data_IF_083090726038
#
_entry.id   IF_083090726038
#
_cell.length_a   1.000
_cell.length_b   1.000
_cell.length_c   1.000
_cell.angle_alpha   90.00
_cell.angle_beta   90.00
_cell.angle_gamma   90.00
#
_symmetry.space_group_name_H-M   'P 1'
#
loop_
_entity.id
_entity.type
_entity.pdbx_description
1 polymer ?
#
# COMPACT_ATOMS: atom_id res chain seq x y z
N UNK A 1 -12.51 22.89 0.75
CA UNK A 1 -12.79 22.31 2.19
C UNK A 1 -11.47 22.19 2.18
N UNK A 2 -11.14 21.55 3.70
CA UNK A 2 -9.63 21.45 4.55
C UNK A 2 -9.42 20.53 3.86
N UNK A 3 -7.95 20.57 3.40
CA UNK A 3 -6.94 19.55 3.13
C UNK A 3 -6.95 18.49 3.76
N UNK A 4 -7.09 18.24 5.40
CA UNK A 4 -7.52 16.98 5.81
C UNK A 4 -9.18 16.74 5.90
N UNK A 5 -9.90 17.30 5.92
CA UNK A 5 -11.17 16.56 5.00
C UNK A 5 -11.10 15.79 3.68
N UNK A 6 -10.12 16.32 2.92
CA UNK A 6 -9.78 15.55 1.40
C UNK A 6 -9.41 14.78 1.82
N UNK A 7 -8.65 14.37 2.76
CA UNK A 7 -7.41 13.22 2.60
C UNK A 7 -8.18 11.82 3.66
N UNK A 8 -9.25 12.39 4.83
CA UNK A 8 -9.71 11.55 5.67
C UNK A 8 -11.14 11.35 4.06
N UNK A 9 -11.58 11.80 3.24
CA UNK A 9 -12.87 11.25 2.54
C UNK A 9 -12.09 10.32 1.77
N UNK A 10 -10.95 10.74 1.38
CA UNK A 10 -10.11 9.32 0.40
C UNK A 10 -9.54 8.16 1.36
N UNK A 11 -9.34 8.49 2.49
CA UNK A 11 -9.50 7.08 3.57
C UNK A 11 -10.25 6.62 3.71
N UNK A 12 -11.72 7.51 3.07
CA UNK A 12 -13.00 6.24 3.43
C UNK A 12 -13.37 5.50 2.77
N UNK A 13 -12.87 6.32 1.26
CA UNK A 13 -13.07 5.72 -0.26
C UNK A 13 -12.09 4.99 -0.47
N UNK A 14 -11.04 4.57 -0.23
CA UNK A 14 -9.89 3.37 -0.15
C UNK A 14 -10.40 2.60 0.69
N UNK A 15 -10.80 2.21 1.78
CA UNK A 15 -11.49 1.77 2.75
C UNK A 15 -12.40 0.78 2.11
N UNK A 16 -13.16 1.11 1.10
CA UNK A 16 -14.39 0.48 0.19
C UNK A 16 -13.60 -0.30 -0.69
N UNK A 17 -12.38 0.41 -1.56
CA UNK A 17 -11.64 -0.42 -2.04
C UNK A 17 -10.91 -1.85 -1.78
N UNK A 18 -10.54 -1.57 -0.40
CA UNK A 18 -9.80 -3.01 0.21
C UNK A 18 -11.33 -3.88 0.61
N UNK A 19 -12.31 -3.19 0.95
CA UNK A 19 -13.35 -4.25 1.25
C UNK A 19 -13.97 -5.22 -0.35
N UNK A 20 -13.50 -4.41 -1.34
CA UNK A 20 -14.17 -5.01 -3.12
C UNK A 20 -12.78 -6.20 -3.40
N UNK A 21 -11.26 -5.43 -2.90
CA UNK A 21 -10.25 -6.81 -3.11
C UNK A 21 -10.50 -8.03 -2.36
N UNK A 22 -10.62 -7.49 -0.90
CA UNK A 22 -11.04 -8.72 0.02
C UNK A 22 -12.41 -9.86 -0.05
N UNK A 23 -13.53 -9.35 -0.62
CA UNK A 23 -14.53 -10.08 -1.62
C UNK A 23 -14.02 -10.76 -2.57
N UNK A 24 -13.55 -9.79 -3.44
CA UNK A 24 -12.54 -10.65 -4.87
C UNK A 24 -11.80 -11.56 -4.47
N UNK A 25 -11.10 -11.49 -3.50
CA UNK A 25 -9.97 -12.20 -3.40
C UNK A 25 -10.24 -13.61 -2.76
N UNK A 26 -11.29 -13.55 -2.27
CA UNK A 26 -12.42 -14.13 -1.30
C UNK A 26 -11.52 -14.68 0.15
N UNK A 27 -10.58 -14.02 0.44
CA UNK A 27 -9.77 -13.42 1.82
C UNK A 27 -9.18 -11.90 2.18
N UNK A 28 -8.42 -11.97 3.01
CA UNK A 28 -7.66 -10.70 3.38
C UNK A 28 -7.68 -10.02 4.89
N UNK A 29 -6.93 -9.40 5.30
CA UNK A 29 -6.29 -8.98 6.40
C UNK A 29 -7.23 -7.87 6.72
N UNK A 30 -8.46 -7.70 6.43
CA UNK A 30 -9.14 -6.64 6.97
C UNK A 30 -8.89 -5.74 8.02
N UNK A 31 -8.91 -5.94 9.35
CA UNK A 31 -8.49 -5.09 10.56
C UNK A 31 -7.41 -4.66 10.71
N UNK A 32 -6.32 -5.10 9.88
CA UNK A 32 -4.94 -4.15 9.70
C UNK A 32 -5.18 -3.58 8.99
N UNK A 33 -5.91 -3.49 8.07
CA UNK A 33 -6.26 -2.31 6.46
C UNK A 33 -6.63 -1.15 7.08
N UNK A 34 -7.72 -1.53 7.75
CA UNK A 34 -8.85 -0.13 8.36
C UNK A 34 -7.63 0.47 9.76
N UNK A 35 -7.18 -0.03 10.31
CA UNK A 35 -6.38 0.28 11.04
C UNK A 35 -5.12 1.05 10.35
N UNK A 36 -4.49 1.25 9.29
CA UNK A 36 -3.49 1.72 8.71
C UNK A 36 -3.88 2.71 7.32
N UNK A 37 -5.41 2.51 6.89
CA UNK A 37 -5.28 3.11 5.51
C UNK A 37 -5.06 4.92 6.23
N UNK A 38 -5.34 5.73 7.37
CA UNK A 38 -5.64 6.65 7.23
C UNK A 38 -3.79 6.85 7.38
N UNK A 39 -2.90 6.40 8.13
CA UNK A 39 -1.44 6.61 8.44
C UNK A 39 -1.08 6.88 6.89
N UNK A 40 -1.06 5.65 5.89
CA UNK A 40 -0.65 5.46 4.60
C UNK A 40 -0.92 6.75 3.85
N UNK A 41 -2.36 7.26 3.34
CA UNK A 41 -2.97 8.45 3.55
C UNK A 41 -2.09 9.70 3.24
N UNK A 42 -2.17 9.66 4.64
CA UNK A 42 -1.41 10.42 5.49
C UNK A 42 0.38 10.93 4.83
N UNK A 43 1.08 10.10 4.72
CA UNK A 43 2.17 9.47 4.20
C UNK A 43 2.41 9.88 2.80
N UNK A 44 1.68 8.59 1.83
CA UNK A 44 1.43 8.82 0.62
C UNK A 44 1.39 10.22 -0.49
N UNK A 45 -0.05 10.88 -0.08
CA UNK A 45 -0.70 12.35 -0.31
C UNK A 45 -0.26 13.51 0.31
N UNK A 46 0.60 13.53 1.36
CA UNK A 46 1.46 15.09 2.25
C UNK A 46 2.76 15.05 2.55
N UNK A 47 2.96 13.95 3.38
CA UNK A 47 4.41 14.45 3.62
C UNK A 47 5.70 13.62 3.07
N UNK A 48 5.67 12.34 2.57
CA UNK A 48 6.36 11.70 1.28
C UNK A 48 6.73 11.86 -0.19
N UNK A 49 8.01 12.54 -0.13
CA UNK A 49 8.42 12.72 -1.63
C UNK A 49 8.53 11.34 -2.20
N UNK A 50 6.89 10.95 -2.97
CA UNK A 50 6.71 9.54 -3.37
C UNK A 50 5.97 9.54 -4.87
N UNK A 51 6.24 9.01 -6.13
CA UNK A 51 5.20 8.92 -6.96
C UNK A 51 5.74 8.02 -8.12
N UNK A 52 4.79 7.69 -8.85
CA UNK A 52 5.14 6.72 -10.03
C UNK A 52 6.63 7.62 -10.91
N UNK A 53 6.26 8.70 -11.03
CA UNK A 53 7.57 9.48 -11.60
C UNK A 53 9.03 9.88 -11.18
N UNK A 54 8.78 9.68 -9.74
CA UNK A 54 10.34 9.81 -8.75
C UNK A 54 10.77 8.33 -8.44
N UNK A 55 10.17 7.42 -8.89
CA UNK A 55 10.89 6.02 -8.61
C UNK A 55 12.48 5.64 -8.50
N UNK A 56 13.16 6.49 -9.48
CA UNK A 56 14.76 6.48 -9.98
C UNK A 56 15.63 7.00 -9.06
N UNK A 57 14.95 8.18 -8.76
CA UNK A 57 15.36 9.36 -7.75
C UNK A 57 15.97 9.12 -6.16
N UNK A 58 17.18 8.43 -6.08
CA UNK A 58 18.04 8.55 -4.76
C UNK A 58 17.49 9.19 -3.41
N UNK A 59 16.97 10.45 -3.59
CA UNK A 59 16.52 11.00 -2.65
C UNK A 59 15.24 11.05 -2.46
N UNK A 60 14.10 9.91 -2.90
CA UNK A 60 12.89 9.91 -3.08
C UNK A 60 12.86 8.85 -1.43
N UNK A 61 11.62 9.31 -0.94
CA UNK A 61 11.42 8.55 0.62
C UNK A 61 10.99 7.07 0.05
N UNK A 62 11.32 6.20 1.19
CA UNK A 62 10.65 4.07 0.93
C UNK A 62 9.99 4.33 1.99
N UNK A 63 9.33 3.28 1.46
CA UNK A 63 8.21 2.90 2.42
C UNK A 63 8.20 1.35 2.54
N UNK A 64 8.13 0.94 4.01
CA UNK A 64 8.02 -0.60 4.32
C UNK A 64 6.97 -1.03 5.34
N UNK A 65 6.14 -2.01 4.80
CA UNK A 65 5.30 -2.34 5.24
C UNK A 65 5.85 -3.34 6.50
N UNK A 66 6.09 -3.25 7.66
CA UNK A 66 6.05 -4.24 8.36
C UNK A 66 5.32 -4.79 8.92
N UNK A 67 4.28 -4.57 9.11
CA UNK A 67 2.98 -5.83 9.34
C UNK A 67 2.30 -5.84 7.62
N UNK A 68 3.11 -6.52 6.82
CA UNK A 68 2.85 -7.00 5.38
C UNK A 68 1.73 -7.50 4.67
N UNK A 69 0.88 -8.45 6.20
CA UNK A 69 -0.23 -8.87 6.08
C UNK A 69 -1.42 -7.71 5.74
N UNK A 70 -1.19 -6.29 6.00
CA UNK A 70 -2.27 -4.76 5.63
C UNK A 70 -1.81 -4.41 4.53
N UNK A 71 -1.50 -5.57 3.33
CA UNK A 71 -1.20 -5.43 1.88
C UNK A 71 -2.47 -4.68 1.22
N UNK A 72 -3.32 -5.29 1.55
CA UNK A 72 -4.91 -4.66 0.51
C UNK A 72 -4.85 -2.81 0.87
N UNK A 73 -4.42 -2.58 2.13
CA UNK A 73 -4.27 -0.96 2.08
C UNK A 73 -3.45 -0.82 1.61
N UNK A 74 -2.29 -1.17 1.74
CA UNK A 74 -1.34 -0.59 0.84
C UNK A 74 -1.43 -0.27 -0.89
N UNK A 75 -1.95 -1.68 -1.24
CA UNK A 75 -2.51 -1.88 -2.90
C UNK A 75 -3.06 -0.72 -2.75
N UNK A 76 -4.33 -0.57 -2.13
CA UNK A 76 -5.30 0.70 -2.84
C UNK A 76 -4.94 2.04 -2.45
N UNK A 77 -3.92 2.41 -1.43
CA UNK A 77 -3.02 3.53 -1.77
C UNK A 77 -1.75 3.68 -2.76
N UNK A 78 -1.16 2.59 -3.27
CA UNK A 78 -0.46 2.63 -4.15
C UNK A 78 -1.08 2.78 -5.25
N UNK A 79 -1.71 2.27 -5.67
CA UNK A 79 -3.55 2.59 -6.74
C UNK A 79 -4.02 3.72 -7.09
N UNK A 80 -4.32 4.76 -5.51
CA UNK A 80 -4.62 5.65 -5.99
C UNK A 80 -3.61 6.43 -5.82
N UNK A 81 -2.31 6.35 -5.56
CA UNK A 81 -1.63 7.36 -6.16
C UNK A 81 -0.73 7.34 -7.84
N UNK A 82 -1.53 6.30 -7.85
CA UNK A 82 -0.83 5.59 -9.77
C UNK A 82 -0.32 5.13 -10.20
N UNK A 83 0.72 4.05 -9.77
CA UNK A 83 2.09 3.21 -9.64
C UNK A 83 1.08 2.15 -10.46
N UNK A 84 -0.53 1.85 -10.09
CA UNK A 84 -1.06 0.61 -10.73
C UNK A 84 -2.27 0.87 -11.28
N UNK A 85 -3.25 0.58 -11.70
CA UNK A 85 -4.89 0.45 -12.37
C UNK A 85 -5.29 -0.14 -10.57
N UNK A 86 -6.37 0.54 -10.15
CA UNK A 86 -7.02 0.11 -8.89
C UNK A 86 -8.05 -1.22 -9.53
N UNK A 87 -8.96 -0.94 -10.60
CA UNK A 87 -9.61 -2.06 -11.04
C UNK A 87 -8.97 -3.41 -11.09
N UNK A 88 -7.11 -3.16 -11.82
CA UNK A 88 -6.88 -4.51 -11.89
C UNK A 88 -6.15 -5.28 -10.62
N UNK A 89 -5.61 -4.05 -9.18
CA UNK A 89 -5.62 -4.77 -8.07
C UNK A 89 -6.80 -5.55 -7.76
N UNK A 90 -8.22 -5.25 -7.45
CA UNK A 90 -9.67 -5.76 -7.20
C UNK A 90 -9.45 -6.89 -7.99
N UNK A 91 -9.27 -7.03 -9.21
CA UNK A 91 -10.16 -8.04 -10.27
C UNK A 91 -8.69 -9.31 -9.64
N UNK A 92 -7.71 -8.48 -9.42
CA UNK A 92 -6.15 -9.98 -10.02
C UNK A 92 -5.81 -10.09 -8.19
N UNK A 93 -6.58 -9.69 -7.07
CA UNK A 93 -5.84 -9.52 -5.94
C UNK A 93 -6.33 -11.15 -5.55
N UNK A 94 -5.16 -11.74 -4.94
CA UNK A 94 -5.09 -13.41 -4.85
C UNK A 94 -5.77 -14.41 -5.60
N UNK A 95 -5.33 -13.62 -6.81
CA UNK A 95 -5.80 -14.81 -8.26
C UNK A 95 -4.51 -15.51 -8.27
N UNK A 96 -4.57 -16.70 -8.77
CA UNK A 96 -3.53 -18.05 -9.25
C UNK A 96 -2.52 -16.84 -10.53
N UNK A 97 -1.46 -16.92 -10.15
CA UNK A 97 -0.34 -16.33 -11.60
C UNK A 97 -0.79 -15.06 -11.37
N UNK A 98 -1.19 -14.53 -10.25
CA UNK A 98 -0.95 -12.53 -9.99
C UNK A 98 -0.17 -12.03 -9.07
N UNK A 99 0.59 -11.24 -9.60
CA UNK A 99 1.58 -10.60 -8.69
C UNK A 99 0.85 -9.41 -7.28
N UNK A 100 -0.04 -9.20 -7.27
CA UNK A 100 -1.34 -9.25 -6.04
C UNK A 100 -1.90 -10.12 -5.46
N UNK A 101 -0.39 -10.16 -4.57
CA UNK A 101 -0.49 -11.39 -3.68
C UNK A 101 -1.10 -10.75 -2.32
N UNK A 102 -1.27 -11.86 -0.71
CA UNK A 102 -1.96 -11.36 -0.13
C UNK A 102 -0.41 -10.84 0.96
N UNK A 103 0.53 -10.50 0.67
CA UNK A 103 1.97 -9.21 1.27
C UNK A 103 2.55 -8.80 0.03
N UNK A 104 2.87 -7.57 0.68
CA UNK A 104 4.11 -7.22 -0.46
C UNK A 104 4.84 -7.77 -1.38
N UNK A 105 4.86 -7.47 -2.65
CA UNK A 105 5.63 -7.96 -3.45
C UNK A 105 6.45 -7.10 -3.88
N UNK A 106 7.72 -6.91 -4.16
CA UNK A 106 8.71 -6.06 -4.84
C UNK A 106 8.50 -6.37 -6.70
N UNK A 107 7.74 -7.45 -6.95
CA UNK A 107 7.98 -7.38 -8.84
C UNK A 107 6.82 -6.12 -8.84
N UNK A 108 5.96 -5.52 -7.83
CA UNK A 108 5.05 -4.48 -8.16
C UNK A 108 5.62 -2.86 -7.96
N UNK A 109 5.52 -1.83 -9.31
CA UNK A 109 5.85 -0.85 -8.67
C UNK A 109 5.57 0.01 -7.57
N UNK A 110 6.77 0.60 -6.24
CA UNK A 110 5.89 1.06 -4.98
C UNK A 110 6.54 0.54 -3.94
N UNK A 111 6.80 -1.12 -4.45
CA UNK A 111 6.77 -1.81 -3.07
C UNK A 111 8.47 -1.94 -2.78
N UNK A 112 8.88 -1.42 -1.77
CA UNK A 112 10.75 -1.60 -1.91
C UNK A 112 11.46 -3.31 -1.60
N UNK A 113 10.41 -4.00 -0.55
CA UNK A 113 10.70 -5.09 -0.48
C UNK A 113 9.68 -6.20 -0.07
N UNK A 114 9.58 -7.63 -0.34
CA UNK A 114 8.76 -8.62 0.15
C UNK A 114 8.84 -8.58 1.64
N UNK A 115 7.48 -8.24 2.35
CA UNK A 115 7.63 -8.47 3.76
C UNK A 115 6.09 -9.66 4.24
N UNK A 116 6.42 -10.31 5.42
CA UNK A 116 5.50 -11.07 6.43
C UNK A 116 5.56 -11.21 6.80
N UNK A 117 7.04 -11.25 7.71
CA UNK A 117 7.28 -11.94 8.95
C UNK A 117 7.27 -10.34 10.00
N UNK A 118 6.16 -9.94 10.76
CA UNK A 118 5.95 -9.05 11.87
C UNK A 118 7.44 -8.47 12.45
N UNK A 119 7.29 -7.16 12.38
CA UNK A 119 8.82 -6.42 12.65
C UNK A 119 9.57 -6.91 11.76
N UNK A 120 9.84 -7.25 10.28
CA UNK A 120 10.89 -7.67 10.08
C UNK A 120 10.96 -6.21 9.07
N UNK A 121 9.84 -5.42 9.13
CA UNK A 121 10.27 -4.06 7.87
C UNK A 121 11.09 -3.08 8.87
N UNK A 122 11.51 -3.26 9.97
CA UNK A 122 12.16 -2.13 10.94
C UNK A 122 13.51 -2.36 10.65
N UNK A 123 14.21 -3.49 10.69
CA UNK A 123 15.63 -3.88 10.42
C UNK A 123 15.75 -3.20 9.42
N UNK A 124 15.48 -4.15 8.45
CA UNK A 124 15.41 -3.53 6.95
C UNK A 124 15.60 -2.01 6.97
N UNK A 125 14.52 -1.32 6.73
CA UNK A 125 14.55 0.12 7.29
C UNK A 125 15.90 0.64 7.59
N UNK A 126 16.18 0.50 8.55
CA UNK A 126 17.44 1.00 9.20
C UNK A 126 18.78 0.65 8.17
N UNK A 127 18.79 -0.64 7.92
CA UNK A 127 20.17 -0.76 6.38
C UNK A 127 19.82 -0.17 5.43
N UNK A 128 18.78 0.39 5.10
CA UNK A 128 18.47 1.34 3.78
C UNK A 128 18.87 2.62 4.28
N UNK A 129 18.56 3.16 5.53
CA UNK A 129 19.28 4.58 5.97
C UNK A 129 20.47 4.93 6.20
N UNK A 130 21.46 3.75 6.40
CA UNK A 130 22.98 3.88 6.08
C UNK A 130 23.28 4.10 4.93
#
# INVERSE_FOLDING_TARGET
MSEYKELSCLAYDLRKKVVEMVVSGKGGHIGGDMSVIDVLVALYFKEMNISPKNMDDPDRDRFVMSKGHSVEAYYAVLAAKGFFPMEEVIEKFSKFGSSYIGHPNNKLPGIEMNSGSLGHGLPVCVGMAL
#
